data_IF_925345928098
#
_entry.id   IF_925345928098
#
_cell.length_a   1.000
_cell.length_b   1.000
_cell.length_c   1.000
_cell.angle_alpha   90.00
_cell.angle_beta   90.00
_cell.angle_gamma   90.00
#
_symmetry.space_group_name_H-M   'P 1'
#
loop_
_entity.id
_entity.type
_entity.pdbx_description
1 polymer ?
#
# COMPACT_ATOMS: atom_id res chain seq x y z
N UNK A 1 4.02 -8.68 11.95
CA UNK A 1 5.27 -8.04 11.15
C UNK A 1 6.35 -8.22 11.36
N UNK A 2 6.76 -8.26 10.10
CA UNK A 2 8.65 -8.69 9.91
C UNK A 2 9.56 -7.14 9.83
N UNK A 3 11.05 -7.43 10.02
CA UNK A 3 11.71 -6.36 9.92
C UNK A 3 12.15 -6.43 8.19
N UNK A 4 12.82 -5.22 7.94
CA UNK A 4 13.05 -4.86 6.74
C UNK A 4 14.51 -5.64 6.48
N UNK A 5 14.83 -6.31 5.69
CA UNK A 5 16.29 -7.24 5.24
C UNK A 5 17.28 -6.27 5.66
N UNK A 6 18.30 -7.00 6.34
CA UNK A 6 19.71 -5.92 6.54
C UNK A 6 20.70 -5.31 4.94
N UNK A 7 19.42 -5.99 3.96
CA UNK A 7 20.31 -5.68 2.67
C UNK A 7 19.96 -4.85 1.56
N UNK A 8 18.78 -4.05 2.42
CA UNK A 8 18.27 -2.67 2.56
C UNK A 8 18.69 -0.97 3.40
N UNK A 9 18.55 -0.05 2.63
CA UNK A 9 18.48 0.79 3.76
C UNK A 9 17.36 0.78 4.33
N UNK A 10 17.62 1.16 5.95
CA UNK A 10 16.45 1.31 6.94
C UNK A 10 16.41 2.59 7.42
N UNK A 11 15.28 3.09 7.48
CA UNK A 11 13.68 2.78 6.84
C UNK A 11 13.69 2.86 5.43
N UNK A 12 12.43 2.02 4.57
CA UNK A 12 12.27 2.47 3.34
C UNK A 12 11.58 3.86 3.38
N UNK A 13 12.44 4.60 2.97
CA UNK A 13 11.83 6.07 3.01
C UNK A 13 11.86 6.82 1.68
N UNK A 14 10.87 7.36 1.47
CA UNK A 14 10.80 7.83 -0.27
C UNK A 14 9.98 7.61 -1.19
N UNK A 15 9.62 7.45 -2.12
CA UNK A 15 8.87 7.29 -3.03
C UNK A 15 9.43 5.97 -3.83
N UNK A 16 7.80 4.73 -3.84
CA UNK A 16 7.96 3.65 -4.01
C UNK A 16 6.89 3.05 -5.11
N UNK A 17 6.60 2.53 -5.79
CA UNK A 17 5.87 1.83 -6.78
C UNK A 17 4.59 0.49 -6.16
N UNK A 18 3.79 0.64 -6.17
CA UNK A 18 2.51 -0.94 -5.99
C UNK A 18 2.54 -1.43 -7.31
N UNK A 19 2.24 -3.18 -7.15
CA UNK A 19 1.67 -4.04 -7.81
C UNK A 19 0.49 -4.31 -7.37
N UNK A 20 -0.45 -4.01 -8.22
CA UNK A 20 -2.01 -4.32 -8.11
C UNK A 20 -2.32 -5.63 -8.15
N UNK A 21 -2.54 -6.60 -7.11
CA UNK A 21 -2.88 -7.68 -7.36
C UNK A 21 -4.17 -8.26 -7.57
N UNK A 22 -5.17 -7.29 -7.48
CA UNK A 22 -6.24 -7.79 -7.04
C UNK A 22 -7.41 -6.71 -7.52
N UNK A 23 -8.46 -6.68 -8.26
CA UNK A 23 -9.24 -5.25 -8.24
C UNK A 23 -10.00 -4.74 -6.94
N UNK A 24 -9.80 -3.85 -6.44
CA UNK A 24 -10.49 -3.04 -4.63
C UNK A 24 -10.99 -1.84 -5.21
N UNK A 25 -11.54 -1.42 -4.78
CA UNK A 25 -12.45 0.04 -4.82
C UNK A 25 -11.57 1.52 -4.25
N UNK A 26 -10.48 0.66 -3.21
CA UNK A 26 -10.35 1.50 -2.54
C UNK A 26 -8.79 2.44 -4.06
N UNK A 27 -8.46 1.82 -4.74
CA UNK A 27 -7.30 1.77 -5.68
C UNK A 27 -7.58 1.72 -7.12
N UNK A 28 -9.22 2.19 -7.46
CA UNK A 28 -10.24 2.50 -8.58
C UNK A 28 -9.32 3.43 -9.21
N UNK A 29 -9.10 3.98 -10.50
CA UNK A 29 -8.24 4.92 -11.04
C UNK A 29 -6.67 5.43 -10.37
N UNK A 30 -5.88 4.32 -9.89
CA UNK A 30 -4.71 3.86 -9.67
C UNK A 30 -4.09 3.24 -10.43
N UNK A 31 -3.00 4.48 -11.48
CA UNK A 31 -1.83 3.89 -12.42
C UNK A 31 -0.54 3.08 -11.86
N UNK A 32 -0.34 1.88 -12.82
CA UNK A 32 1.29 0.94 -12.09
C UNK A 32 2.22 1.99 -11.94
N UNK A 33 2.22 2.78 -12.94
CA UNK A 33 3.57 3.88 -12.41
C UNK A 33 3.82 4.91 -11.36
N UNK A 34 2.29 4.82 -10.58
CA UNK A 34 2.29 5.84 -9.67
C UNK A 34 3.05 5.65 -8.54
N UNK A 35 3.59 6.57 -7.93
CA UNK A 35 4.56 6.56 -6.96
C UNK A 35 3.41 7.07 -5.47
N UNK A 36 4.31 6.44 -4.30
CA UNK A 36 3.42 6.36 -3.19
C UNK A 36 4.78 6.66 -2.19
N UNK A 37 4.37 7.76 -1.13
CA UNK A 37 5.43 7.67 0.22
C UNK A 37 5.44 6.95 1.30
N UNK A 38 6.55 6.11 1.48
CA UNK A 38 6.69 4.79 2.44
C UNK A 38 7.40 5.16 3.21
N UNK A 39 7.39 5.33 4.58
CA UNK A 39 8.09 5.69 5.87
C UNK A 39 8.25 4.43 6.92
N UNK A 40 9.34 3.78 6.63
CA UNK A 40 8.80 2.15 7.55
C UNK A 40 9.99 1.39 7.74
N UNK A 41 10.12 0.39 8.58
CA UNK A 41 11.40 -0.22 8.72
C UNK A 41 10.94 -1.66 8.75
N UNK A 42 9.41 -2.04 9.20
CA UNK A 42 8.55 -3.07 9.39
C UNK A 42 7.79 -2.92 8.23
N UNK A 43 7.42 -4.64 8.13
CA UNK A 43 6.03 -4.66 7.15
C UNK A 43 5.48 -5.85 7.50
N UNK A 44 4.17 -5.52 6.95
CA UNK A 44 2.79 -6.67 7.28
C UNK A 44 3.23 -7.70 6.40
N UNK A 45 3.13 -9.29 7.03
CA UNK A 45 3.37 -10.14 6.37
C UNK A 45 1.97 -11.26 7.04
N UNK A 46 0.82 -10.76 6.01
CA UNK A 46 -0.19 -11.41 6.49
C UNK A 46 -0.02 -13.20 6.35
N UNK A 47 -0.70 -13.43 7.25
CA UNK A 47 -0.76 -15.25 6.97
C UNK A 47 -1.59 -15.76 6.15
N UNK A 48 -2.57 -14.91 5.79
CA UNK A 48 -3.74 -15.20 4.92
C UNK A 48 -3.01 -14.42 3.53
N UNK A 49 -2.81 -14.97 2.31
CA UNK A 49 -2.50 -13.91 0.88
C UNK A 49 -3.84 -13.45 0.42
N UNK A 50 -5.01 -13.89 0.61
CA UNK A 50 -6.17 -14.18 0.23
C UNK A 50 -7.03 -12.14 0.74
N UNK A 51 -6.00 -12.05 1.96
CA UNK A 51 -5.99 -10.24 1.86
C UNK A 51 -5.33 -9.31 1.00
N UNK A 52 -3.98 -9.94 0.60
CA UNK A 52 -3.14 -8.60 -0.03
C UNK A 52 -4.04 -8.20 -1.33
N UNK A 53 -4.03 -6.69 -1.62
CA UNK A 53 -4.69 -6.18 -2.69
C UNK A 53 -3.69 -5.11 -3.37
N UNK A 54 -2.36 -4.98 -2.73
CA UNK A 54 -1.53 -4.80 -3.71
C UNK A 54 -0.11 -4.76 -2.79
N UNK A 55 0.91 -5.00 -3.50
CA UNK A 55 2.46 -5.16 -3.13
C UNK A 55 3.39 -4.20 -3.40
N UNK A 56 4.43 -3.96 -2.65
CA UNK A 56 5.67 -3.35 -3.09
C UNK A 56 6.88 -4.05 -2.80
N UNK A 57 8.46 -3.87 -3.60
CA UNK A 57 9.17 -4.61 -3.75
C UNK A 57 10.37 -3.60 -3.38
N UNK A 58 11.21 -3.89 -2.28
CA UNK A 58 12.09 -3.36 -0.80
C UNK A 58 12.70 -3.69 -0.81
N UNK A 59 13.82 -4.88 -1.39
CA UNK A 59 14.69 -6.20 -1.33
C UNK A 59 14.30 -6.98 -0.63
N UNK A 60 12.61 -7.13 0.01
CA UNK A 60 11.59 -7.91 0.04
C UNK A 60 10.23 -7.48 -0.67
N UNK A 61 9.35 -8.54 -0.94
CA UNK A 61 8.20 -7.95 -1.78
C UNK A 61 7.15 -8.10 -0.44
N UNK A 62 6.48 -6.98 0.31
CA UNK A 62 5.54 -7.24 1.52
C UNK A 62 3.93 -6.20 0.59
N UNK A 63 3.09 -6.49 1.22
CA UNK A 63 1.86 -6.33 1.45
C UNK A 63 1.80 -4.53 1.69
N UNK A 64 1.36 -3.98 0.22
CA UNK A 64 1.58 -2.63 0.29
C UNK A 64 -0.36 -2.31 1.13
N UNK A 65 -0.76 -3.16 0.56
CA UNK A 65 -2.22 -2.55 0.50
C UNK A 65 -2.98 -3.83 0.98
N UNK A 66 -3.60 -3.69 1.62
CA UNK A 66 -4.96 -4.98 2.72
C UNK A 66 -6.30 -4.56 2.23
N UNK A 67 -7.01 -5.61 2.53
CA UNK A 67 -8.37 -5.28 2.45
C UNK A 67 -9.15 -6.70 3.08
N UNK A 68 -10.49 -6.61 3.30
CA UNK A 68 -11.18 -7.17 4.33
C UNK A 68 -12.18 -6.60 4.55
N UNK A 69 -13.73 -7.02 3.90
CA UNK A 69 -14.83 -6.90 4.15
C UNK A 69 -14.35 -5.39 4.82
N UNK A 70 -15.11 -4.31 5.84
CA UNK A 70 -14.79 -3.21 6.25
C UNK A 70 -13.79 -2.93 6.29
N UNK A 71 -12.66 -2.87 6.60
CA UNK A 71 -10.99 -2.84 6.61
C UNK A 71 -10.29 -2.56 5.67
N UNK A 72 -9.61 -1.79 5.47
CA UNK A 72 -8.88 -1.29 4.43
C UNK A 72 -7.63 -0.57 4.60
N UNK A 73 -6.33 -0.65 4.62
CA UNK A 73 -5.04 -0.42 5.07
C UNK A 73 -4.08 0.07 3.77
N UNK A 74 -2.71 0.70 4.25
CA UNK A 74 -2.07 0.85 3.16
C UNK A 74 -0.71 1.26 3.89
N UNK A 75 0.28 0.81 3.77
CA UNK A 75 1.63 0.36 4.17
C UNK A 75 2.25 1.93 3.97
N UNK A 76 1.62 2.11 2.68
CA UNK A 76 1.92 4.01 2.20
C UNK A 76 1.58 5.15 2.87
N UNK A 77 1.92 5.95 3.07
CA UNK A 77 1.03 7.66 3.83
C UNK A 77 -0.10 8.19 1.92
N UNK A 78 -0.72 7.78 2.14
CA UNK A 78 -1.68 8.49 1.14
C UNK A 78 -1.96 10.20 1.47
N UNK A 79 -1.78 10.55 2.49
CA UNK A 79 -1.77 11.79 2.24
C UNK A 79 -0.44 12.60 2.31
N UNK A 80 0.75 11.63 2.41
CA UNK A 80 1.57 11.97 1.66
C UNK A 80 2.06 11.80 0.17
N UNK A 81 1.26 11.45 -0.43
CA UNK A 81 1.24 10.57 -1.73
C UNK A 81 0.89 11.54 -2.91
N UNK A 82 0.57 12.96 -2.86
CA UNK A 82 0.36 13.90 -3.86
C UNK A 82 -1.20 13.06 -4.64
N UNK A 83 -1.02 13.19 -6.12
CA UNK A 83 -2.12 13.11 -6.73
C UNK A 83 -2.39 11.58 -6.49
N UNK A 84 -1.88 10.63 -6.71
CA UNK A 84 -2.16 8.90 -6.54
C UNK A 84 -2.53 9.18 -5.11
N UNK A 85 -2.38 9.63 -4.40
CA UNK A 85 -2.59 9.55 -2.86
C UNK A 85 -4.12 10.15 -2.65
N UNK A 86 -4.41 11.22 -3.27
CA UNK A 86 -5.53 12.07 -3.09
C UNK A 86 -6.79 10.98 -4.35
N UNK A 87 -6.18 9.85 -4.74
CA UNK A 87 -7.47 9.36 -5.57
C UNK A 87 -7.86 7.90 -4.38
N UNK A 88 -6.76 7.92 -3.59
CA UNK A 88 -6.85 6.57 -2.62
C UNK A 88 -7.67 7.40 -1.63
N UNK A 89 -7.46 8.29 -1.21
CA UNK A 89 -8.59 8.93 -0.08
C UNK A 89 -9.77 9.48 -0.53
N UNK A 90 -10.03 9.61 -1.59
CA UNK A 90 -11.31 10.13 -2.14
C UNK A 90 -11.90 8.86 -2.57
N UNK A 91 -11.62 7.94 -2.93
CA UNK A 91 -11.77 6.40 -3.00
C UNK A 91 -12.76 5.58 -1.52
N UNK A 92 -11.91 6.23 -0.16
CA UNK A 92 -11.84 5.86 0.73
C UNK A 92 -13.38 6.71 1.65
N UNK A 93 -13.14 7.88 1.21
CA UNK A 93 -14.51 8.58 1.60
C UNK A 93 -15.59 8.19 0.76
N UNK A 94 -15.66 7.42 -0.75
CA UNK A 94 -17.15 7.42 -1.25
C UNK A 94 -17.00 6.10 -0.70
N UNK A 95 -16.58 5.26 -0.14
CA UNK A 95 -16.59 3.64 0.33
C UNK A 95 -17.32 3.31 2.01
N UNK A 96 -17.10 5.26 2.41
CA UNK A 96 -17.29 4.97 3.86
C UNK A 96 -19.18 5.34 3.86
N UNK A 97 -19.20 6.29 3.07
CA UNK A 97 -20.42 7.19 2.75
C UNK A 97 -21.83 6.43 2.18
N UNK A 98 -20.94 5.02 1.69
CA UNK A 98 -22.40 4.02 1.22
C UNK A 98 -23.00 3.17 2.38
#
# INVERSE_FOLDING_TARGET
>A
VLKLPDSVKTPHMGWNTIRILKQNPLLEGVERDWYFYFVHSYYACPVKNDLVVAETNYGVTFASVIAKRNILSTQFHPEKSGKPGSIVLKNFARIVKR
#
